data_IF_920080169274
#
_entry.id   IF_920080169274
#
_cell.length_a   1.000
_cell.length_b   1.000
_cell.length_c   1.000
_cell.angle_alpha   90.00
_cell.angle_beta   90.00
_cell.angle_gamma   90.00
#
_symmetry.space_group_name_H-M   'P 1'
#
loop_
_entity.id
_entity.type
_entity.pdbx_description
1 polymer ?
#
# COMPACT_ATOMS: atom_id res chain seq x y z
N UNK A 1 30.51 -12.78 10.11
CA UNK A 1 30.29 -13.08 9.28
C UNK A 1 28.62 -13.57 8.94
N UNK A 2 27.56 -12.71 9.07
CA UNK A 2 26.29 -13.35 9.04
C UNK A 2 25.94 -13.73 7.46
N UNK A 3 25.74 -14.97 7.71
CA UNK A 3 25.41 -15.15 5.77
C UNK A 3 24.63 -15.13 6.42
N UNK A 4 23.65 -13.94 5.80
CA UNK A 4 22.36 -13.52 5.42
C UNK A 4 21.72 -14.65 4.18
N UNK A 5 20.71 -15.86 4.34
CA UNK A 5 20.73 -16.66 2.75
C UNK A 5 20.70 -16.10 2.05
N UNK A 6 20.90 -16.47 0.65
CA UNK A 6 20.35 -16.13 -0.49
C UNK A 6 19.12 -17.23 -0.70
N UNK A 7 18.98 -17.68 0.48
CA UNK A 7 17.58 -19.13 0.35
C UNK A 7 16.30 -17.95 0.67
N UNK A 8 15.81 -17.00 1.21
CA UNK A 8 14.95 -16.91 1.59
C UNK A 8 14.14 -15.87 0.61
N UNK A 9 14.54 -15.76 -1.10
CA UNK A 9 14.24 -15.45 -1.85
C UNK A 9 13.65 -17.11 -2.53
N UNK A 10 14.10 -18.01 -2.51
CA UNK A 10 14.04 -19.40 -3.00
C UNK A 10 13.16 -20.02 -1.99
N UNK A 11 12.87 -19.27 -0.97
CA UNK A 11 11.67 -19.91 0.28
C UNK A 11 10.03 -19.30 -0.30
N UNK A 12 10.27 -17.99 -0.90
CA UNK A 12 8.82 -17.40 -0.44
C UNK A 12 9.06 -17.43 -2.66
N UNK A 13 9.56 -18.64 -3.01
CA UNK A 13 8.81 -18.70 -4.49
C UNK A 13 9.63 -17.38 -5.25
N UNK A 14 8.63 -17.02 -6.41
CA UNK A 14 8.44 -15.82 -7.08
C UNK A 14 7.90 -15.07 -6.07
N UNK A 15 7.94 -14.56 -4.92
CA UNK A 15 7.19 -13.38 -4.51
C UNK A 15 8.42 -13.19 -4.09
N UNK A 16 8.44 -11.46 -4.68
CA UNK A 16 9.41 -10.22 -3.89
C UNK A 16 8.95 -9.32 -3.68
N UNK A 17 9.17 -9.80 -1.87
CA UNK A 17 8.10 -8.74 -1.19
C UNK A 17 9.69 -7.57 -0.89
N UNK A 18 8.87 -6.70 -1.10
CA UNK A 18 10.06 -5.42 -0.50
C UNK A 18 10.22 -5.71 1.15
N UNK A 19 11.69 -5.60 1.65
CA UNK A 19 11.88 -5.62 3.16
C UNK A 19 11.32 -4.57 4.00
N UNK A 20 10.85 -4.99 4.84
CA UNK A 20 9.71 -4.36 5.92
C UNK A 20 10.64 -2.91 6.60
N UNK A 21 11.88 -3.68 7.10
CA UNK A 21 12.93 -2.98 7.83
C UNK A 21 13.36 -2.32 7.23
N UNK A 22 13.35 -1.73 5.72
CA UNK A 22 13.26 -0.47 5.33
C UNK A 22 12.62 0.08 4.68
N UNK A 23 10.95 -0.24 5.34
CA UNK A 23 10.24 0.59 4.58
C UNK A 23 9.98 2.36 5.35
N UNK A 24 10.12 2.33 6.04
CA UNK A 24 10.24 3.33 6.85
C UNK A 24 11.64 4.84 6.23
N UNK A 25 12.30 3.84 6.01
CA UNK A 25 13.36 4.68 5.00
C UNK A 25 13.12 5.12 3.66
N UNK A 26 12.16 4.06 2.89
CA UNK A 26 11.61 4.25 2.00
C UNK A 26 10.68 5.20 1.61
N UNK A 27 10.00 5.39 2.95
CA UNK A 27 8.71 6.92 3.19
C UNK A 27 9.68 8.29 3.12
N UNK A 28 10.97 7.88 3.89
CA UNK A 28 11.54 9.14 4.30
C UNK A 28 12.10 9.46 2.97
N UNK A 29 12.72 8.63 1.98
CA UNK A 29 13.27 8.86 0.40
C UNK A 29 12.54 9.77 -0.40
N UNK A 30 11.22 9.46 -0.24
CA UNK A 30 9.86 9.83 -0.66
C UNK A 30 9.67 11.33 -0.71
N UNK A 31 9.12 12.07 -1.81
CA UNK A 31 8.56 13.24 -1.58
C UNK A 31 7.11 12.79 -1.68
N UNK A 32 6.37 13.91 -0.43
CA UNK A 32 4.97 13.73 -0.27
C UNK A 32 4.19 12.43 -1.18
N UNK A 33 3.43 13.05 -2.38
CA UNK A 33 3.07 12.19 -3.25
C UNK A 33 3.58 10.85 -3.59
N UNK A 34 4.67 11.00 -3.69
CA UNK A 34 5.12 9.25 -3.52
C UNK A 34 5.26 8.39 -2.46
N UNK A 35 5.32 9.00 -0.92
CA UNK A 35 5.03 8.32 0.12
C UNK A 35 3.44 8.16 0.19
N UNK A 36 2.70 8.56 -0.41
CA UNK A 36 1.34 8.59 0.02
C UNK A 36 1.00 7.14 -1.12
N UNK A 37 1.12 7.17 -2.13
CA UNK A 37 1.08 6.32 -2.95
C UNK A 37 2.21 4.95 -1.98
N UNK A 38 3.32 5.10 -1.60
CA UNK A 38 3.57 3.75 -1.03
C UNK A 38 2.69 3.36 0.48
N UNK A 39 2.56 4.50 0.96
CA UNK A 39 1.61 4.01 2.01
C UNK A 39 0.58 2.89 1.72
N UNK A 40 -0.74 3.31 0.67
CA UNK A 40 -1.97 3.10 0.11
C UNK A 40 -1.31 1.65 -0.24
N UNK A 41 -0.16 1.66 -1.41
CA UNK A 41 0.20 0.12 -1.35
C UNK A 41 1.03 -0.60 -0.65
N UNK A 42 1.85 -0.03 0.80
CA UNK A 42 2.63 -1.16 1.20
C UNK A 42 1.66 -1.70 3.04
N UNK A 43 1.47 -0.40 3.04
CA UNK A 43 0.27 -0.58 4.76
C UNK A 43 -0.94 -0.63 4.56
N UNK A 44 -1.90 -0.38 3.21
CA UNK A 44 -2.96 -0.89 2.75
C UNK A 44 -3.09 -2.03 1.56
N UNK A 45 -1.72 -2.60 0.99
CA UNK A 45 -2.23 -3.33 -0.14
C UNK A 45 -3.26 -2.75 -1.40
N UNK A 46 -3.23 -1.71 -1.73
CA UNK A 46 -3.51 -1.16 -2.70
C UNK A 46 -2.66 -1.46 -4.18
N UNK A 47 -3.43 -1.65 -5.22
CA UNK A 47 -2.50 -1.48 -6.40
C UNK A 47 -2.62 -0.61 -7.00
N UNK A 48 -1.37 -0.52 -7.62
CA UNK A 48 -0.60 1.20 -8.13
C UNK A 48 -1.90 1.53 -8.91
N UNK A 49 -2.71 1.15 -10.01
CA UNK A 49 -3.69 1.05 -10.86
C UNK A 49 -4.60 1.71 -9.87
N UNK A 50 -5.08 1.33 -8.81
CA UNK A 50 -6.39 1.33 -8.20
C UNK A 50 -6.21 2.87 -7.14
N UNK A 51 -4.86 2.92 -6.73
CA UNK A 51 -4.25 4.46 -6.53
C UNK A 51 -4.50 5.57 -6.54
N UNK A 52 -3.64 5.26 -8.44
CA UNK A 52 -3.54 6.38 -9.18
C UNK A 52 -4.84 6.58 -9.99
N UNK A 53 -5.83 5.96 -9.34
CA UNK A 53 -7.36 6.11 -9.55
C UNK A 53 -8.55 6.92 -8.61
N UNK A 54 -7.52 7.32 -7.24
CA UNK A 54 -8.19 7.55 -6.28
C UNK A 54 -8.39 9.23 -6.67
N UNK A 55 -9.21 9.88 -6.29
CA UNK A 55 -9.83 11.18 -6.25
C UNK A 55 -9.75 11.89 -5.01
N UNK A 56 -9.84 13.22 -4.74
CA UNK A 56 -10.37 13.57 -3.08
C UNK A 56 -11.89 13.38 -2.50
N UNK A 57 -12.45 13.11 -3.62
CA UNK A 57 -14.26 12.60 -2.78
C UNK A 57 -13.81 11.18 -2.23
N UNK A 58 -12.87 10.70 -2.50
CA UNK A 58 -12.56 9.47 -1.60
C UNK A 58 -11.71 9.02 -0.37
N UNK A 59 -11.88 10.21 0.00
CA UNK A 59 -10.96 10.40 1.24
C UNK A 59 -11.60 11.19 2.48
N UNK A 60 -12.18 10.53 3.50
CA UNK A 60 -12.77 11.06 4.68
C UNK A 60 -11.74 11.75 5.82
N UNK A 61 -11.50 13.44 5.74
CA UNK A 61 -10.71 13.32 6.57
C UNK A 61 -11.00 13.80 8.01
N UNK A 62 -12.35 13.85 7.79
CA UNK A 62 -12.46 13.80 9.47
C UNK A 62 -12.29 12.29 10.51
N UNK A 63 -13.10 10.99 9.44
CA UNK A 63 -13.43 9.86 10.03
C UNK A 63 -11.80 9.52 9.92
N UNK A 64 -11.08 9.81 8.88
CA UNK A 64 -9.68 9.12 8.42
C UNK A 64 -9.87 7.73 7.61
N UNK A 65 -10.62 7.89 6.66
CA UNK A 65 -11.24 6.74 5.88
C UNK A 65 -10.72 7.09 4.45
N UNK A 66 -10.50 6.13 3.98
CA UNK A 66 -9.95 6.11 2.63
C UNK A 66 -10.31 5.31 1.50
N UNK A 67 -11.21 5.28 0.55
CA UNK A 67 -11.64 4.18 -0.74
C UNK A 67 -10.87 4.26 -1.69
N UNK A 68 -11.23 2.75 -2.43
CA UNK A 68 -10.58 2.32 -3.61
C UNK A 68 -12.27 2.20 -4.73
N UNK A 69 -12.59 3.73 -5.35
CA UNK A 69 -13.61 2.92 -6.04
C UNK A 69 -12.85 2.38 -7.43
N UNK A 70 -13.53 1.72 -8.29
CA UNK A 70 -13.56 1.69 -10.05
C UNK A 70 -14.27 3.15 -10.59
N UNK A 71 -13.24 3.39 -11.61
CA UNK A 71 -13.97 4.60 -12.32
C UNK A 71 -15.03 3.98 -12.92
N UNK A 72 -15.63 2.81 -13.39
CA UNK A 72 -16.00 2.15 -14.40
C UNK A 72 -16.94 1.62 -13.94
N UNK A 73 -17.24 2.02 -12.74
CA UNK A 73 -18.79 1.02 -11.83
C UNK A 73 -19.73 2.40 -11.35
N UNK A 74 -21.02 2.42 -11.56
CA UNK A 74 -22.01 3.06 -10.32
C UNK A 74 -22.47 1.91 -9.90
N UNK A 75 -22.28 0.98 -9.11
CA UNK A 75 -22.44 0.48 -8.02
C UNK A 75 -21.94 0.59 -6.46
N UNK A 76 -20.60 1.49 -7.03
CA UNK A 76 -19.75 1.96 -6.11
C UNK A 76 -19.86 3.54 -5.84
N UNK A 77 -20.95 3.93 -4.76
CA UNK A 77 -21.51 5.31 -5.10
C UNK A 77 -20.05 6.39 -4.25
N UNK A 78 -19.65 7.37 -4.78
CA UNK A 78 -18.95 7.90 -4.38
C UNK A 78 -19.69 9.02 -3.18
N UNK A 79 -18.82 9.57 -2.21
CA UNK A 79 -19.13 10.64 -1.30
C UNK A 79 -20.17 11.49 -1.86
N UNK A 80 -19.96 11.84 -3.06
CA UNK A 80 -21.33 12.99 -4.09
C UNK A 80 -22.66 12.58 -3.88
N UNK A 81 -22.73 11.06 -3.79
CA UNK A 81 -24.06 10.63 -4.26
C UNK A 81 -24.48 9.63 -5.52
N UNK A 82 -23.44 9.89 -6.10
CA UNK A 82 -23.84 9.49 -7.82
C UNK A 82 -22.21 8.31 -7.27
N UNK A 83 -22.79 7.40 -8.82
CA UNK A 83 -22.13 6.01 -9.22
C UNK A 83 -20.64 7.40 -9.76
N UNK A 84 -19.36 6.12 -9.91
CA UNK A 84 -18.25 6.84 -10.54
C UNK A 84 -18.31 7.48 -11.93
N UNK A 85 -18.93 6.02 -12.53
CA UNK A 85 -18.93 6.16 -13.99
C UNK A 85 -19.49 7.12 -14.90
N UNK A 86 -20.81 7.68 -13.98
CA UNK A 86 -21.66 8.82 -14.37
C UNK A 86 -20.98 9.81 -13.87
N UNK A 87 -20.53 10.12 -12.83
CA UNK A 87 -19.71 11.50 -12.18
C UNK A 87 -18.93 11.80 -13.01
N UNK A 88 -17.67 10.64 -13.58
CA UNK A 88 -16.59 11.30 -14.31
C UNK A 88 -17.20 11.49 -15.96
N UNK A 89 -18.19 11.03 -16.40
CA UNK A 89 -18.88 11.16 -17.30
C UNK A 89 -19.55 12.95 -17.44
N UNK A 90 -20.33 12.87 -16.68
CA UNK A 90 -21.19 14.32 -16.42
C UNK A 90 -20.06 15.66 -15.86
N UNK A 91 -19.64 15.50 -14.93
CA UNK A 91 -18.98 16.70 -14.49
C UNK A 91 -17.33 16.54 -15.40
N UNK A 92 -16.75 15.85 -16.32
CA UNK A 92 -15.89 15.68 -16.75
C UNK A 92 -15.58 14.98 -18.16
N UNK A 93 -16.52 14.62 -18.61
CA UNK A 93 -16.79 14.22 -19.86
C UNK A 93 -15.88 13.42 -19.93
N UNK A 94 -15.38 12.50 -19.34
CA UNK A 94 -14.54 11.46 -19.25
C UNK A 94 -15.69 10.16 -19.02
N UNK A 95 -14.87 9.18 -20.24
CA UNK A 95 -15.59 8.25 -20.60
C UNK A 95 -14.34 6.75 -19.57
N UNK A 96 -14.84 6.46 -18.70
CA UNK A 96 -14.34 5.60 -18.08
C UNK A 96 -14.05 4.12 -18.64
N UNK A 97 -14.96 3.89 -19.66
CA UNK A 97 -14.86 2.49 -20.24
C UNK A 97 -13.95 2.35 -21.38
N UNK A 98 -13.92 3.53 -22.09
CA UNK A 98 -12.42 3.43 -22.79
C UNK A 98 -11.05 3.88 -22.74
N UNK A 99 -10.56 2.86 -23.29
CA UNK A 99 -9.02 2.88 -23.10
C UNK A 99 -8.31 3.65 -23.42
N UNK A 100 -8.60 4.94 -23.01
CA UNK A 100 -7.35 6.31 -23.45
C UNK A 100 -6.45 6.42 -22.26
N UNK A 101 -4.67 6.59 -22.92
CA UNK A 101 -4.59 7.21 -21.45
C UNK A 101 -4.71 8.04 -20.45
N UNK A 102 -5.35 8.86 -20.86
CA UNK A 102 -5.23 10.04 -20.03
C UNK A 102 -7.13 9.42 -18.84
N UNK A 103 -7.32 8.36 -19.63
CA UNK A 103 -8.68 8.22 -18.25
C UNK A 103 -8.49 7.07 -18.00
N UNK A 104 -7.63 5.63 -18.77
CA UNK A 104 -8.10 4.51 -18.48
C UNK A 104 -6.73 4.32 -17.46
N UNK A 105 -6.29 4.35 -16.02
CA UNK A 105 -5.09 3.29 -15.97
C UNK A 105 -5.77 1.71 -15.47
N UNK A 106 -6.25 1.03 -16.00
CA UNK A 106 -6.62 -0.32 -15.46
C UNK A 106 -6.92 -0.23 -14.05
N UNK A 107 -8.54 -0.66 -13.63
CA UNK A 107 -8.31 -0.60 -12.57
C UNK A 107 -8.61 -2.31 -12.35
N UNK A 108 -8.01 -2.68 -11.58
CA UNK A 108 -8.70 -4.71 -11.18
C UNK A 108 -9.20 -4.08 -10.13
N UNK A 109 -10.37 -4.97 -10.16
CA UNK A 109 -11.49 -4.51 -9.20
C UNK A 109 -11.56 -5.65 -8.36
N UNK A 110 -11.24 -5.30 -6.55
CA UNK A 110 -11.35 -5.79 -6.02
C UNK A 110 -12.88 -6.74 -5.75
N UNK A 111 -12.34 -7.91 -4.83
CA UNK A 111 -13.57 -9.07 -4.86
C UNK A 111 -14.80 -8.13 -4.60
N UNK A 112 -15.97 -8.67 -5.27
CA UNK A 112 -17.43 -8.05 -4.91
C UNK A 112 -17.39 -8.60 -3.80
N UNK A 113 -17.55 -7.26 -2.24
CA UNK A 113 -17.86 -7.89 -0.93
C UNK A 113 -19.44 -8.60 -1.31
N UNK A 114 -19.50 -9.35 -0.15
CA UNK A 114 -20.90 -10.13 -0.15
C UNK A 114 -22.05 -9.30 0.21
N UNK A 115 -21.62 -7.95 0.65
CA UNK A 115 -22.03 -7.28 0.89
C UNK A 115 -22.03 -5.44 0.17
N UNK A 116 -23.17 -4.90 -0.49
CA UNK A 116 -23.32 -4.00 -1.34
C UNK A 116 -22.44 -2.57 -0.60
N UNK A 117 -22.53 -2.69 1.09
CA UNK A 117 -21.59 -1.72 1.76
C UNK A 117 -19.89 -1.85 1.05
N UNK A 118 -19.80 -0.25 0.91
CA UNK A 118 -18.42 -0.04 0.30
C UNK A 118 -17.58 0.15 1.75
N UNK A 119 -16.33 -0.51 1.86
CA UNK A 119 -15.66 -0.41 2.93
C UNK A 119 -14.58 0.29 2.89
N UNK A 120 -13.96 0.90 3.74
CA UNK A 120 -12.60 1.74 3.50
C UNK A 120 -11.49 1.22 3.41
N UNK A 121 -10.26 1.24 2.77
CA UNK A 121 -9.11 0.76 3.44
C UNK A 121 -8.74 0.33 4.67
N UNK A 122 -8.35 -1.33 4.47
CA UNK A 122 -7.68 -1.74 5.64
C UNK A 122 -6.16 -1.39 5.81
N UNK A 123 -5.84 -0.61 6.96
CA UNK A 123 -4.19 -0.25 7.17
C UNK A 123 -3.97 -1.39 8.34
N UNK A 124 -2.87 -2.18 7.93
CA UNK A 124 -1.74 -3.15 8.97
C UNK A 124 -1.75 -2.13 10.26
N UNK A 125 -1.50 -1.23 10.46
CA UNK A 125 -0.86 -0.10 11.33
C UNK A 125 -1.96 1.41 11.01
N UNK A 126 -2.16 1.83 12.58
CA UNK A 126 -2.79 3.16 12.75
C UNK A 126 -1.81 4.20 12.81
N UNK A 127 -0.40 3.96 12.77
CA UNK A 127 0.97 5.00 12.81
C UNK A 127 0.87 4.99 10.94
N UNK A 128 0.78 4.38 10.18
CA UNK A 128 0.83 4.22 9.06
C UNK A 128 -0.21 5.57 8.45
N UNK A 129 -1.39 4.92 9.06
CA UNK A 129 -2.69 5.30 8.67
C UNK A 129 -2.86 7.12 9.03
N UNK A 130 -2.22 7.25 10.11
CA UNK A 130 -2.04 9.02 10.97
C UNK A 130 -0.66 9.65 9.71
N UNK A 131 0.39 8.82 9.20
CA UNK A 131 1.66 9.24 9.06
C UNK A 131 0.70 9.42 7.04
N UNK A 132 -0.04 9.04 6.54
CA UNK A 132 -0.77 9.14 5.62
C UNK A 132 -1.77 10.33 5.62
N UNK A 133 -2.64 10.53 6.59
CA UNK A 133 -3.27 11.92 6.94
C UNK A 133 -2.30 13.23 6.98
N UNK A 134 -1.56 13.38 7.59
CA UNK A 134 -0.20 14.20 7.98
C UNK A 134 0.44 14.61 6.67
N UNK A 135 0.74 13.34 6.12
CA UNK A 135 1.03 13.70 4.68
C UNK A 135 0.49 14.19 3.68
N UNK A 136 -1.23 13.65 3.82
CA UNK A 136 -1.71 14.62 2.84
C UNK A 136 -2.16 15.77 2.89
N UNK A 137 -2.02 16.40 4.25
CA UNK A 137 -1.99 17.86 4.31
C UNK A 137 -0.86 18.81 3.84
N UNK A 138 0.08 17.98 3.17
CA UNK A 138 1.49 18.58 2.68
C UNK A 138 1.16 18.84 1.00
N UNK A 139 0.56 17.75 0.79
CA UNK A 139 0.34 17.97 -0.29
C UNK A 139 -0.21 19.00 -0.87
N UNK A 140 0.36 20.11 -2.16
CA UNK A 140 -0.20 21.19 -2.52
C UNK A 140 -0.60 20.47 -4.00
N UNK A 141 -1.94 20.07 -3.85
CA UNK A 141 -2.66 19.95 -5.23
C UNK A 141 -2.84 20.51 -6.53
N UNK A 142 -2.86 20.93 -7.42
CA UNK A 142 -2.83 21.48 -8.49
C UNK A 142 -4.54 21.52 -8.72
N UNK A 143 -5.07 22.83 -8.63
CA UNK A 143 -6.55 22.52 -8.59
C UNK A 143 -7.50 22.10 -9.84
N UNK A 144 -8.09 21.80 -9.42
CA UNK A 144 -9.17 21.13 -11.26
C UNK A 144 -9.31 21.68 -12.49
N UNK A 145 -9.47 22.90 -11.89
CA UNK A 145 -9.38 24.55 -13.15
C UNK A 145 -8.22 24.36 -14.12
N UNK A 146 -7.06 24.21 -12.86
CA UNK A 146 -5.38 24.29 -13.80
C UNK A 146 -5.29 22.88 -14.32
N UNK A 147 -6.06 21.79 -14.69
CA UNK A 147 -6.08 20.68 -15.21
C UNK A 147 -6.19 20.55 -16.84
N UNK A 148 -5.48 20.19 -17.66
CA UNK A 148 -5.73 20.06 -19.02
C UNK A 148 -5.54 18.73 -19.42
N UNK A 149 -6.36 17.90 -19.68
CA UNK A 149 -7.97 18.44 -19.80
C UNK A 149 -7.89 18.00 -18.22
N UNK A 150 -9.23 18.86 -17.71
CA UNK A 150 -9.90 18.36 -16.17
C UNK A 150 -10.24 17.03 -15.94
N UNK A 151 -9.99 16.99 -14.39
CA UNK A 151 -10.24 15.28 -14.11
C UNK A 151 -9.96 15.83 -12.40
N UNK A 152 -10.82 14.58 -11.84
CA UNK A 152 -10.75 14.58 -10.77
C UNK A 152 -10.02 14.52 -9.86
N UNK A 153 -8.84 13.40 -10.64
CA UNK A 153 -7.88 12.19 -9.96
C UNK A 153 -6.75 13.11 -9.14
N UNK A 154 -7.06 12.59 -8.33
CA UNK A 154 -5.46 13.04 -6.95
C UNK A 154 -4.01 13.02 -7.47
N UNK A 155 -3.32 12.18 -8.16
CA UNK A 155 -2.52 12.18 -8.60
C UNK A 155 -1.79 13.08 -9.72
N UNK A 156 -0.89 13.64 -9.56
CA UNK A 156 -1.05 14.69 -10.65
C UNK A 156 0.63 14.86 -10.87
N UNK A 157 0.89 14.94 -12.01
CA UNK A 157 2.56 15.65 -12.47
C UNK A 157 2.40 17.18 -11.78
N UNK A 158 3.38 17.81 -12.28
CA UNK A 158 3.51 19.43 -12.06
C UNK A 158 2.93 20.08 -12.96
N UNK A 159 2.48 19.90 -14.08
CA UNK A 159 1.81 19.81 -14.86
C UNK A 159 0.20 19.64 -14.94
N UNK A 160 -0.54 19.06 -14.27
CA UNK A 160 -1.46 18.75 -13.71
C UNK A 160 -2.02 17.61 -14.48
N UNK A 161 -1.30 16.71 -15.34
CA UNK A 161 -1.31 15.44 -15.80
C UNK A 161 -2.01 14.14 -15.16
N UNK A 162 -2.45 13.86 -15.08
CA UNK A 162 -2.21 11.93 -14.39
C UNK A 162 -0.90 11.20 -14.14
N UNK A 163 -0.64 11.33 -12.93
CA UNK A 163 0.47 10.06 -12.94
C UNK A 163 0.22 9.09 -13.95
N UNK A 164 1.28 8.25 -14.19
CA UNK A 164 1.12 6.65 -14.84
C UNK A 164 1.65 5.90 -13.72
N UNK A 165 1.01 4.57 -13.66
CA UNK A 165 2.04 3.44 -13.16
C UNK A 165 3.59 3.69 -13.36
N UNK A 166 3.86 3.99 -14.54
CA UNK A 166 5.57 3.45 -14.97
C UNK A 166 6.28 4.65 -14.08
N UNK A 167 5.69 5.85 -14.29
CA UNK A 167 6.07 7.11 -13.72
C UNK A 167 6.80 6.93 -11.89
N UNK A 168 5.38 6.32 -11.59
CA UNK A 168 5.71 5.74 -10.09
C UNK A 168 6.56 4.29 -9.73
N UNK A 169 7.07 3.42 -10.79
CA UNK A 169 7.40 2.58 -10.56
C UNK A 169 8.84 2.87 -10.57
N UNK A 170 9.14 4.11 -11.51
CA UNK A 170 10.40 4.54 -11.76
C UNK A 170 10.82 5.31 -10.65
N UNK A 171 10.53 6.05 -10.04
CA UNK A 171 10.47 6.80 -8.62
C UNK A 171 11.23 5.44 -7.74
N UNK A 172 9.91 4.96 -7.27
CA UNK A 172 10.18 3.33 -6.77
C UNK A 172 12.08 2.94 -6.73
N UNK A 173 11.99 2.72 -7.81
CA UNK A 173 13.55 1.81 -8.32
C UNK A 173 14.27 2.62 -7.86
N UNK A 174 13.86 4.35 -8.00
CA UNK A 174 15.51 5.01 -7.81
C UNK A 174 15.28 5.32 -6.22
N UNK A 175 14.69 5.24 -5.87
CA UNK A 175 14.59 5.33 -3.96
C UNK A 175 15.26 3.65 -3.60
N UNK A 176 14.55 2.63 -4.14
CA UNK A 176 15.32 1.00 -3.98
C UNK A 176 16.82 1.46 -4.15
N UNK A 177 17.31 2.23 -5.32
CA UNK A 177 18.92 2.45 -6.09
C UNK A 177 19.21 2.96 -4.59
N UNK A 178 18.82 3.96 -4.16
CA UNK A 178 19.52 4.52 -2.98
C UNK A 178 19.23 3.75 -1.75
N UNK A 179 18.63 2.81 -1.44
CA UNK A 179 18.29 1.95 -0.01
C UNK A 179 19.77 0.88 -0.47
N UNK A 180 19.99 0.52 -1.84
CA UNK A 180 21.00 -0.69 -1.83
C UNK A 180 22.61 0.40 -1.37
N UNK A 181 22.51 1.43 -2.01
CA UNK A 181 24.00 1.90 -1.06
C UNK A 181 24.17 2.27 -0.03
N UNK A 182 22.94 2.25 1.00
CA UNK A 182 22.63 2.74 2.59
C UNK A 182 22.72 1.13 3.04
N UNK A 183 22.00 0.23 2.70
CA UNK A 183 22.33 -1.22 2.90
C UNK A 183 22.55 -1.81 2.04
N UNK A 184 24.03 -2.34 1.84
CA UNK A 184 24.27 -3.74 1.16
C UNK A 184 23.95 -4.93 1.39
N UNK A 185 23.92 -4.85 2.60
CA UNK A 185 22.87 -6.16 3.16
C UNK A 185 21.41 -6.73 2.73
N UNK A 186 21.01 -5.84 1.75
CA UNK A 186 19.66 -5.81 1.43
C UNK A 186 19.99 -5.44 -0.11
N UNK A 187 20.39 -5.97 -0.94
CA UNK A 187 21.14 -5.95 -2.43
C UNK A 187 20.40 -6.90 -2.96
N UNK A 188 20.35 -7.99 -2.49
CA UNK A 188 19.58 -9.39 -2.96
C UNK A 188 17.84 -8.82 -2.90
N UNK A 189 17.58 -8.52 -2.06
CA UNK A 189 15.95 -8.14 -2.06
C UNK A 189 15.79 -7.42 -2.75
N UNK A 190 16.48 -6.35 -3.28
CA UNK A 190 15.99 -5.16 -3.43
C UNK A 190 15.97 -5.05 -5.03
N UNK A 191 17.18 -6.29 -5.28
CA UNK A 191 17.38 -6.56 -7.05
C UNK A 191 15.75 -6.89 -7.81
N UNK A 192 15.87 -5.92 -8.73
CA UNK A 192 14.82 -6.46 -10.10
C UNK A 192 13.51 -6.61 -9.06
N UNK A 193 13.14 -5.74 -7.89
CA UNK A 193 11.62 -5.44 -7.45
C UNK A 193 10.92 -4.27 -8.05
N UNK A 194 9.85 -3.93 -8.00
CA UNK A 194 9.11 -2.97 -8.59
C UNK A 194 7.73 -2.81 -7.57
N UNK A 195 7.65 -1.76 -7.99
CA UNK A 195 6.73 -0.66 -6.64
C UNK A 195 5.09 -2.31 -5.99
N UNK A 196 4.85 -3.25 -7.17
CA UNK A 196 4.08 -4.30 -6.44
C UNK A 196 4.92 -4.69 -5.74
N UNK A 197 6.06 -5.12 -4.82
CA UNK A 197 6.75 -5.62 -3.95
C UNK A 197 6.20 -4.76 -2.79
N UNK A 198 5.78 -3.69 -2.72
CA UNK A 198 5.36 -3.36 -1.31
C UNK A 198 3.91 -4.07 -0.92
N UNK A 199 3.40 -4.18 -1.99
CA UNK A 199 1.72 -5.27 -2.12
C UNK A 199 2.48 -6.73 -1.51
N UNK A 200 3.49 -7.07 -1.95
CA UNK A 200 3.97 -8.34 -1.33
C UNK A 200 4.39 -8.19 0.08
N UNK A 201 5.11 -7.01 0.64
CA UNK A 201 5.62 -7.16 1.79
C UNK A 201 4.05 -6.98 2.98
N UNK A 202 2.87 -6.06 2.53
CA UNK A 202 1.60 -6.24 3.27
C UNK A 202 1.29 -7.77 3.55
N UNK A 203 1.37 -8.61 2.47
CA UNK A 203 0.87 -9.76 2.44
C UNK A 203 1.73 -10.87 3.48
N UNK A 204 3.27 -10.75 3.42
CA UNK A 204 4.55 -11.27 4.40
C UNK A 204 4.00 -10.45 6.24
N UNK A 205 3.84 -9.33 6.27
CA UNK A 205 3.68 -9.18 7.21
C UNK A 205 2.20 -9.36 8.18
N UNK A 206 0.92 -9.77 7.54
CA UNK A 206 0.32 -10.20 7.52
C UNK A 206 -0.07 -11.43 8.21
N UNK A 207 1.15 -12.49 7.65
CA UNK A 207 1.32 -13.77 7.73
C UNK A 207 2.29 -13.94 8.76
N UNK A 208 2.74 -12.57 9.31
CA UNK A 208 3.62 -12.30 10.25
C UNK A 208 2.61 -12.52 11.66
N UNK A 209 2.22 -11.65 11.34
CA UNK A 209 0.92 -11.68 12.80
C UNK A 209 0.35 -12.87 13.36
N UNK A 210 0.04 -13.59 12.13
CA UNK A 210 -0.74 -14.57 11.94
C UNK A 210 0.02 -15.68 12.80
N UNK A 211 1.37 -16.16 12.39
CA UNK A 211 1.90 -17.10 12.90
C UNK A 211 2.57 -16.84 14.28
N UNK A 212 2.60 -15.04 15.00
CA UNK A 212 2.79 -14.81 16.37
C UNK A 212 1.82 -15.00 17.30
N UNK A 213 0.71 -14.69 16.73
CA UNK A 213 -0.56 -14.94 17.45
C UNK A 213 -0.71 -16.35 17.72
N UNK A 214 -0.32 -17.07 16.90
CA UNK A 214 -0.37 -18.65 17.15
C UNK A 214 0.57 -19.36 17.76
N UNK A 215 1.97 -18.31 18.14
CA UNK A 215 3.23 -18.74 18.90
C UNK A 215 2.75 -18.43 20.32
N UNK A 216 1.98 -17.07 20.44
CA UNK A 216 1.46 -16.45 21.89
C UNK A 216 0.49 -17.52 22.54
N UNK A 217 0.14 -18.73 21.93
CA UNK A 217 -1.31 -19.32 22.87
C UNK A 217 -2.48 -18.35 22.24
N UNK A 218 -2.28 -17.68 21.35
CA UNK A 218 -3.33 -16.73 21.15
C UNK A 218 -3.92 -16.15 22.78
N UNK A 219 -3.33 -15.54 23.33
CA UNK A 219 -3.96 -14.86 24.80
C UNK A 219 -5.52 -14.15 24.42
N UNK A 220 -5.03 -13.41 23.16
CA UNK A 220 -6.25 -11.96 22.69
C UNK A 220 -7.80 -13.33 22.26
N UNK A 221 -7.32 -14.34 21.88
CA UNK A 221 -8.59 -15.00 21.42
C UNK A 221 -8.92 -14.54 19.92
N UNK A 222 -7.84 -13.96 19.09
CA UNK A 222 -8.07 -13.22 17.77
C UNK A 222 -8.68 -14.68 16.72
N UNK A 223 -9.40 -14.46 16.24
CA UNK A 223 -9.49 -15.97 14.78
C UNK A 223 -8.73 -16.21 14.23
N UNK A 224 -7.92 -16.79 13.98
CA UNK A 224 -6.94 -16.78 13.09
C UNK A 224 -7.06 -17.32 11.70
N UNK A 225 -8.12 -17.27 11.42
CA UNK A 225 -8.77 -17.81 9.81
C UNK A 225 -9.05 -16.36 9.59
N UNK A 226 -9.67 -15.24 10.69
CA UNK A 226 -9.66 -14.09 10.65
C UNK A 226 -8.72 -12.87 9.67
N UNK A 227 -7.32 -12.96 9.69
CA UNK A 227 -6.13 -12.60 9.64
C UNK A 227 -6.35 -13.10 8.02
N UNK A 228 -6.30 -14.22 8.09
CA UNK A 228 -6.43 -14.36 6.33
C UNK A 228 -7.32 -13.91 5.42
N UNK A 229 -8.67 -13.94 5.83
CA UNK A 229 -10.09 -13.46 5.63
C UNK A 229 -9.53 -12.03 5.43
N UNK A 230 -8.98 -11.36 6.01
CA UNK A 230 -8.48 -10.00 6.31
C UNK A 230 -7.61 -9.54 5.09
N UNK A 231 -6.55 -10.33 5.30
CA UNK A 231 -6.08 -10.06 4.16
C UNK A 231 -6.48 -10.00 2.76
N UNK A 232 -7.05 -11.35 2.38
CA UNK A 232 -7.59 -11.69 1.25
C UNK A 232 -8.50 -10.42 0.58
N UNK A 233 -9.28 -10.23 1.51
CA UNK A 233 -10.11 -8.75 1.13
C UNK A 233 -8.95 -7.82 1.01
N UNK A 234 -8.39 -6.96 1.92
CA UNK A 234 -7.54 -5.73 1.77
C UNK A 234 -6.29 -5.87 0.52
N UNK A 235 -5.70 -6.92 -0.05
CA UNK A 235 -5.41 -7.48 -1.29
C UNK A 235 -6.26 -7.90 -2.15
N UNK A 236 -7.70 -7.79 -2.49
CA UNK A 236 -8.76 -8.10 -3.72
C UNK A 236 -8.18 -9.71 -4.06
N UNK A 237 -8.18 -10.57 -3.41
CA UNK A 237 -7.60 -11.46 -3.96
C UNK A 237 -8.79 -12.22 -4.59
N UNK A 238 -9.27 -12.48 -5.72
CA UNK A 238 -10.64 -13.51 -6.14
C UNK A 238 -10.65 -15.29 -5.72
N UNK A 239 -9.50 -15.85 -5.11
CA UNK A 239 -9.20 -16.69 -4.35
C UNK A 239 -8.36 -17.15 -3.48
N UNK A 240 -9.18 -17.81 -2.68
CA UNK A 240 -7.91 -18.05 -1.14
C UNK A 240 -6.63 -18.38 -1.65
N UNK A 241 -6.43 -19.32 -2.42
CA UNK A 241 -5.07 -19.43 -2.57
C UNK A 241 -4.50 -18.58 -3.04
N UNK A 242 -4.66 -17.67 -3.80
CA UNK A 242 -3.84 -16.06 -4.04
C UNK A 242 -3.63 -16.06 -2.42
N UNK A 243 -3.94 -15.69 -1.15
CA UNK A 243 -3.40 -15.10 -0.39
C UNK A 243 -2.90 -16.51 0.77
N UNK A 244 -3.09 -17.85 0.48
CA UNK A 244 -2.33 -18.75 0.86
C UNK A 244 -0.97 -19.05 0.86
N UNK A 245 -0.77 -18.85 -0.71
CA UNK A 245 0.78 -18.72 -0.79
C UNK A 245 1.79 -17.27 0.16
N UNK A 246 1.10 -16.74 0.73
CA UNK A 246 1.59 -16.08 2.37
C UNK A 246 1.86 -17.11 3.36
N UNK A 247 0.67 -17.76 3.56
CA UNK A 247 0.55 -18.32 5.33
C UNK A 247 -0.04 -19.97 4.66
N UNK A 248 0.46 -20.72 3.51
CA UNK A 248 0.68 -22.14 4.04
C UNK A 248 2.46 -22.34 3.22
N UNK A 249 2.86 -22.25 4.24
CA UNK A 249 4.60 -22.85 4.68
C UNK A 249 4.32 -23.86 5.66
N UNK A 250 5.36 -24.50 5.20
CA UNK A 250 5.54 -25.73 6.07
C UNK A 250 6.49 -25.10 7.34
N UNK A 251 5.92 -25.66 8.48
CA UNK A 251 6.56 -24.58 9.62
C UNK A 251 8.22 -25.50 9.60
N UNK A 252 8.51 -26.60 9.84
CA UNK A 252 10.15 -26.59 9.67
C UNK A 252 10.92 -25.50 9.02
N UNK A 253 10.73 -25.17 8.00
CA UNK A 253 10.92 -24.52 7.01
C UNK A 253 11.22 -22.68 7.20
N UNK A 254 10.27 -22.55 8.51
CA UNK A 254 10.18 -21.54 9.01
C UNK A 254 10.87 -21.06 10.20
N UNK A 255 12.06 -21.61 10.90
CA UNK A 255 12.89 -21.76 11.89
C UNK A 255 13.48 -20.15 11.50
N UNK A 256 14.49 -19.99 10.78
CA UNK A 256 14.79 -18.96 10.55
C UNK A 256 14.42 -18.20 9.82
N UNK A 257 13.11 -17.90 9.30
CA UNK A 257 11.96 -17.54 8.60
C UNK A 257 11.11 -16.97 10.05
N UNK A 258 11.01 -17.75 10.81
CA UNK A 258 10.20 -17.22 12.01
C UNK A 258 10.88 -16.20 12.67
N UNK A 259 12.63 -16.75 13.09
CA UNK A 259 13.46 -15.37 13.43
C UNK A 259 13.40 -14.24 13.06
N UNK A 260 13.71 -14.11 11.60
CA UNK A 260 13.80 -12.85 11.11
C UNK A 260 12.09 -12.58 11.41
N UNK A 261 11.21 -13.16 10.94
CA UNK A 261 9.99 -12.33 11.08
C UNK A 261 9.46 -12.24 12.67
N UNK A 262 10.42 -12.55 13.81
CA UNK A 262 10.43 -12.01 14.91
C UNK A 262 10.94 -10.89 15.03
N UNK A 263 12.11 -10.61 14.09
CA UNK A 263 13.45 -9.72 14.72
C UNK A 263 12.36 -8.45 13.75
N UNK A 264 12.17 -9.16 12.89
CA UNK A 264 10.78 -7.83 11.71
C UNK A 264 9.49 -7.51 12.97
N UNK A 265 8.90 -8.20 14.01
CA UNK A 265 8.01 -8.39 14.57
C UNK A 265 8.17 -7.44 15.61
N UNK A 266 9.43 -8.09 16.40
CA UNK A 266 9.40 -7.00 17.74
C UNK A 266 10.19 -5.72 17.32
N UNK A 267 11.23 -5.61 16.22
CA UNK A 267 11.00 -4.08 15.29
C UNK A 267 10.09 -3.46 15.72
N UNK A 268 8.96 -3.82 15.04
CA UNK A 268 7.47 -3.19 15.19
C UNK A 268 6.97 -3.20 16.41
N UNK A 269 7.13 -4.18 17.43
CA UNK A 269 6.52 -3.65 18.76
C UNK A 269 6.74 -2.83 19.68
N UNK A 270 8.45 -3.61 19.42
CA UNK A 270 9.56 -2.92 20.79
C UNK A 270 9.98 -1.63 20.79
N UNK A 271 9.90 -0.82 19.69
CA UNK A 271 9.19 0.39 19.59
C UNK A 271 10.79 1.71 18.88
N UNK A 272 12.02 0.99 19.16
CA UNK A 272 12.90 2.01 18.54
C UNK A 272 13.02 2.56 17.05
N UNK A 273 12.52 1.91 15.68
CA UNK A 273 11.91 2.48 14.81
C UNK A 273 10.81 3.55 14.43
N UNK A 274 9.76 2.88 15.24
CA UNK A 274 8.32 3.59 15.86
C UNK A 274 8.57 5.23 16.44
N UNK A 275 9.61 4.97 17.39
CA UNK A 275 9.83 6.43 18.27
C UNK A 275 10.32 6.98 16.83
N UNK A 276 11.21 6.41 16.02
CA UNK A 276 12.31 7.12 14.97
C UNK A 276 11.16 8.08 14.14
N UNK A 277 10.22 7.96 13.29
CA UNK A 277 9.19 8.36 13.40
C UNK A 277 8.41 9.61 14.30
N UNK A 278 8.52 9.73 15.01
CA UNK A 278 7.60 10.08 16.08
C UNK A 278 8.68 11.50 17.09
N UNK A 279 10.39 11.08 16.93
CA UNK A 279 11.10 11.55 17.00
C UNK A 279 12.07 12.48 16.27
N UNK A 280 11.91 11.66 15.07
CA UNK A 280 12.30 12.66 14.14
C UNK A 280 11.42 13.63 13.12
N UNK A 281 10.36 14.02 14.09
CA UNK A 281 9.66 15.27 13.73
C UNK A 281 9.34 15.41 12.04
N UNK A 282 8.44 14.30 11.62
CA UNK A 282 8.15 14.75 10.53
C UNK A 282 6.60 15.64 11.22
N UNK A 283 6.32 15.86 12.43
CA UNK A 283 5.68 17.38 13.04
C UNK A 283 6.29 18.44 13.38
N UNK A 284 7.57 18.67 14.09
CA UNK A 284 8.02 19.63 13.99
C UNK A 284 8.79 20.73 13.29
N UNK A 285 9.34 20.49 12.24
CA UNK A 285 9.57 21.68 11.16
C UNK A 285 8.32 21.97 10.93
N UNK A 286 6.73 22.21 11.30
CA UNK A 286 5.82 23.04 10.69
C UNK A 286 5.86 24.60 12.09
N UNK A 287 6.41 24.21 12.65
CA UNK A 287 6.22 25.53 13.46
C UNK A 287 7.54 26.36 13.98
N UNK A 288 8.55 27.11 13.10
CA UNK A 288 9.33 27.65 13.21
C UNK A 288 9.75 28.40 12.14
#
# INVERSE_FOLDING_TARGET
KSVIPNKINTILGDIRAFPYELFDELLQLANPKERLIYLLTGACSARASQVLNLTLYDIDYVNQRVWLIDPRSNDQLGLHGVGRKNFLKDAYNINAAKNKPHVNIGFKTPIPLRYKERLPLFWFSSMYKNLFFETLSEVKSIPESNRNPKHPFFFVTKTGNRLTPQQVDIAFKAHCKKLKKMHPEYVVQLNGIGLHSLRHMFGVVMASFEAKIIMSGNKHNIPVDQIKITTQEAMGHRSRASTDIYFNRPWHLNVELGEYLNKVYDTMIENKKWNYLEENNYGKKRFA
#
